data_IF_368233605904
#
_entry.id   IF_368233605904
#
_cell.length_a   1.000
_cell.length_b   1.000
_cell.length_c   1.000
_cell.angle_alpha   90.00
_cell.angle_beta   90.00
_cell.angle_gamma   90.00
#
_symmetry.space_group_name_H-M   'P 1'
#
loop_
_entity.id
_entity.type
_entity.pdbx_description
1 polymer ?
2 non-polymer ?
3 non-polymer ?
4 water ?
#
# COMPACT_ATOMS: atom_id res chain seq x y z
N UNK A 3 18.07 -12.00 25.86
CA UNK A 3 17.32 -11.20 24.85
C UNK A 3 16.63 -12.16 23.86
N UNK A 4 15.39 -11.56 23.39
CA UNK A 4 14.63 -12.03 22.19
C UNK A 4 15.55 -12.00 20.97
N UNK A 5 15.52 -13.04 20.10
CA UNK A 5 16.09 -12.89 18.76
C UNK A 5 15.25 -11.88 17.95
N UNK A 6 15.87 -11.16 17.02
CA UNK A 6 15.15 -10.20 16.16
C UNK A 6 14.34 -10.99 15.14
N UNK A 7 13.09 -10.59 14.86
CA UNK A 7 12.28 -11.34 13.92
C UNK A 7 12.75 -11.18 12.48
N UNK A 8 12.47 -12.22 11.67
CA UNK A 8 12.73 -12.27 10.21
C UNK A 8 11.41 -11.99 9.48
N UNK A 9 10.29 -12.14 10.19
CA UNK A 9 8.93 -11.98 9.64
C UNK A 9 7.99 -11.48 10.74
N UNK A 10 7.04 -10.62 10.37
CA UNK A 10 5.98 -10.12 11.28
C UNK A 10 4.65 -10.28 10.56
N UNK A 11 3.57 -10.22 11.29
CA UNK A 11 2.23 -10.17 10.69
C UNK A 11 1.65 -8.80 10.97
N UNK A 12 0.97 -8.31 9.96
CA UNK A 12 0.39 -6.95 9.97
C UNK A 12 -1.07 -7.14 9.66
N UNK A 13 -1.92 -6.55 10.49
CA UNK A 13 -3.36 -6.44 10.26
C UNK A 13 -3.63 -5.05 9.67
N UNK A 14 -4.36 -5.03 8.56
CA UNK A 14 -4.88 -3.80 7.92
C UNK A 14 -6.40 -3.83 8.03
N UNK A 15 -6.99 -2.79 8.58
CA UNK A 15 -8.45 -2.64 8.60
C UNK A 15 -8.86 -1.37 7.90
N UNK A 16 -9.95 -1.40 7.14
CA UNK A 16 -10.56 -0.19 6.56
C UNK A 16 -12.06 -0.28 6.83
N UNK A 17 -12.60 0.76 7.48
CA UNK A 17 -14.05 0.85 7.72
C UNK A 17 -14.51 2.28 7.55
N UNK A 18 -15.46 2.49 6.65
CA UNK A 18 -16.25 3.73 6.56
C UNK A 18 -17.42 3.56 7.53
N UNK A 19 -17.35 4.26 8.65
CA UNK A 19 -18.25 4.13 9.82
C UNK A 19 -19.58 4.84 9.58
N UNK A 20 -19.73 5.60 8.47
CA UNK A 20 -21.00 6.27 8.14
C UNK A 20 -21.44 7.24 9.23
N UNK A 21 -20.46 7.86 9.89
CA UNK A 21 -20.69 8.96 10.87
C UNK A 21 -21.50 8.44 12.07
N UNK A 22 -21.47 7.13 12.33
CA UNK A 22 -22.22 6.51 13.44
C UNK A 22 -21.24 5.83 14.39
N UNK A 23 -21.50 5.86 15.71
CA UNK A 23 -20.65 5.15 16.65
C UNK A 23 -20.67 3.65 16.35
N UNK A 24 -19.60 2.92 16.70
CA UNK A 24 -19.57 1.48 16.45
C UNK A 24 -20.47 0.75 17.45
N UNK A 25 -20.78 -0.54 17.21
CA UNK A 25 -21.46 -1.35 18.21
C UNK A 25 -20.49 -1.73 19.34
N UNK A 26 -21.00 -2.38 20.38
CA UNK A 26 -20.19 -2.62 21.59
C UNK A 26 -19.10 -3.66 21.27
N UNK A 27 -19.30 -4.52 20.27
CA UNK A 27 -18.31 -5.57 19.95
C UNK A 27 -17.90 -5.49 18.47
N UNK A 28 -16.61 -5.30 18.21
CA UNK A 28 -16.07 -5.25 16.82
C UNK A 28 -14.90 -6.23 16.70
N UNK A 29 -14.78 -7.17 17.63
CA UNK A 29 -13.67 -8.16 17.66
C UNK A 29 -13.57 -9.00 16.35
N UNK A 30 -14.70 -9.27 15.68
CA UNK A 30 -14.75 -10.03 14.41
C UNK A 30 -13.82 -9.41 13.38
N UNK A 31 -13.71 -8.07 13.38
CA UNK A 31 -12.88 -7.34 12.41
C UNK A 31 -11.42 -7.74 12.62
N UNK A 32 -10.93 -7.63 13.84
CA UNK A 32 -9.51 -7.85 14.20
C UNK A 32 -9.19 -9.34 14.10
N UNK A 33 -10.21 -10.18 14.14
CA UNK A 33 -10.06 -11.66 14.03
C UNK A 33 -10.19 -12.12 12.57
N UNK A 34 -10.44 -11.22 11.61
CA UNK A 34 -10.57 -11.61 10.18
C UNK A 34 -11.63 -12.71 10.04
N UNK A 35 -12.79 -12.49 10.66
CA UNK A 35 -13.97 -13.40 10.61
C UNK A 35 -15.08 -12.74 9.79
N UNK A 36 -15.75 -13.54 8.95
CA UNK A 36 -16.91 -13.07 8.19
C UNK A 36 -16.87 -13.75 6.86
N UNK A 37 -16.84 -12.94 5.79
CA UNK A 37 -16.86 -13.44 4.39
C UNK A 37 -15.48 -13.25 3.77
N UNK A 38 -15.18 -14.03 2.73
CA UNK A 38 -13.96 -13.91 1.95
C UNK A 38 -12.92 -14.87 2.43
N UNK A 39 -11.66 -14.44 2.34
CA UNK A 39 -10.48 -15.21 2.82
C UNK A 39 -10.29 -14.88 4.30
N UNK A 40 -10.76 -15.77 5.18
CA UNK A 40 -10.80 -15.54 6.64
C UNK A 40 -9.68 -16.31 7.33
N UNK A 41 -9.42 -15.89 8.54
CA UNK A 41 -8.33 -16.40 9.39
C UNK A 41 -8.83 -17.65 10.13
N UNK A 42 -7.96 -18.64 10.24
CA UNK A 42 -8.23 -19.90 10.96
C UNK A 42 -8.56 -19.60 12.44
N UNK A 43 -9.56 -20.30 12.98
CA UNK A 43 -9.97 -20.15 14.42
C UNK A 43 -8.78 -20.42 15.34
N UNK A 44 -7.90 -21.30 14.93
CA UNK A 44 -6.76 -21.77 15.76
C UNK A 44 -5.79 -20.61 16.01
N UNK A 45 -5.88 -19.52 15.23
CA UNK A 45 -4.98 -18.34 15.34
C UNK A 45 -5.58 -17.25 16.22
N UNK A 46 -6.80 -17.41 16.72
CA UNK A 46 -7.57 -16.31 17.32
C UNK A 46 -6.82 -15.62 18.46
N UNK A 47 -6.07 -16.37 19.29
CA UNK A 47 -5.41 -15.75 20.46
C UNK A 47 -4.04 -15.19 20.10
N UNK A 48 -3.59 -15.43 18.87
CA UNK A 48 -2.23 -15.04 18.44
C UNK A 48 -2.29 -13.60 17.99
N UNK A 49 -1.63 -12.64 18.67
CA UNK A 49 -1.71 -11.25 18.24
C UNK A 49 -0.91 -11.06 16.94
N UNK A 50 -1.39 -10.18 16.07
CA UNK A 50 -0.58 -9.63 14.98
C UNK A 50 0.47 -8.74 15.63
N UNK A 51 1.59 -8.54 14.96
CA UNK A 51 2.69 -7.70 15.48
C UNK A 51 2.28 -6.23 15.44
N UNK A 52 1.62 -5.84 14.35
CA UNK A 52 1.22 -4.43 14.08
C UNK A 52 -0.23 -4.48 13.60
N UNK A 53 -1.09 -3.60 14.13
CA UNK A 53 -2.46 -3.38 13.65
C UNK A 53 -2.55 -1.96 13.10
N UNK A 54 -3.00 -1.81 11.85
CA UNK A 54 -3.18 -0.47 11.22
C UNK A 54 -4.65 -0.35 10.88
N UNK A 55 -5.32 0.62 11.48
CA UNK A 55 -6.81 0.79 11.43
C UNK A 55 -7.14 2.11 10.71
N UNK A 56 -7.68 2.00 9.50
CA UNK A 56 -8.09 3.17 8.69
C UNK A 56 -9.61 3.30 8.80
N UNK A 57 -10.08 4.45 9.23
CA UNK A 57 -11.53 4.78 9.22
C UNK A 57 -11.80 5.98 8.32
N UNK A 58 -13.04 6.05 7.88
CA UNK A 58 -13.59 7.13 7.04
C UNK A 58 -14.94 7.45 7.64
N UNK A 59 -15.37 8.69 7.51
CA UNK A 59 -16.64 9.15 8.13
C UNK A 59 -16.64 8.72 9.61
N UNK A 60 -15.51 8.89 10.30
CA UNK A 60 -15.34 8.44 11.69
C UNK A 60 -15.85 9.55 12.61
N UNK A 61 -16.92 9.33 13.40
CA UNK A 61 -17.51 10.41 14.23
C UNK A 61 -16.85 10.55 15.61
N UNK A 62 -15.89 9.66 15.90
CA UNK A 62 -15.32 9.52 17.25
C UNK A 62 -14.14 10.49 17.40
N UNK A 63 -13.86 10.90 18.62
CA UNK A 63 -12.58 11.55 18.95
C UNK A 63 -11.47 10.50 18.86
N UNK A 64 -10.23 10.95 18.69
CA UNK A 64 -9.07 10.05 18.71
C UNK A 64 -9.09 9.26 20.01
N UNK A 65 -9.40 9.94 21.12
CA UNK A 65 -9.41 9.30 22.44
C UNK A 65 -10.47 8.20 22.47
N UNK A 66 -11.68 8.49 22.01
CA UNK A 66 -12.80 7.53 22.03
C UNK A 66 -12.45 6.28 21.22
N UNK A 67 -11.84 6.46 20.06
CA UNK A 67 -11.55 5.34 19.13
C UNK A 67 -10.38 4.51 19.67
N UNK A 68 -9.35 5.16 20.21
CA UNK A 68 -8.20 4.47 20.85
C UNK A 68 -8.66 3.57 21.99
N UNK A 69 -9.59 4.08 22.82
CA UNK A 69 -10.24 3.34 23.94
C UNK A 69 -10.83 2.03 23.41
N UNK A 70 -11.68 2.13 22.40
CA UNK A 70 -12.39 0.97 21.79
C UNK A 70 -11.38 0.03 21.15
N UNK A 71 -10.42 0.53 20.40
CA UNK A 71 -9.43 -0.33 19.71
C UNK A 71 -8.62 -1.09 20.75
N UNK A 72 -7.99 -0.41 21.69
CA UNK A 72 -7.09 -1.07 22.66
C UNK A 72 -7.84 -2.11 23.50
N UNK A 73 -9.05 -1.77 23.96
CA UNK A 73 -9.93 -2.68 24.73
C UNK A 73 -10.21 -3.94 23.89
N UNK A 74 -10.58 -3.76 22.63
CA UNK A 74 -10.94 -4.86 21.69
C UNK A 74 -9.74 -5.81 21.53
N UNK A 75 -8.54 -5.26 21.31
CA UNK A 75 -7.33 -6.09 21.13
C UNK A 75 -6.98 -6.76 22.47
N UNK A 76 -7.12 -6.05 23.58
CA UNK A 76 -6.85 -6.65 24.92
C UNK A 76 -7.78 -7.86 25.14
N UNK A 77 -9.07 -7.72 24.85
CA UNK A 77 -10.06 -8.81 25.00
C UNK A 77 -9.68 -9.99 24.12
N UNK A 78 -9.25 -9.76 22.88
CA UNK A 78 -8.90 -10.85 21.93
C UNK A 78 -7.63 -11.59 22.38
N UNK A 79 -6.61 -10.83 22.77
CA UNK A 79 -5.21 -11.33 22.81
C UNK A 79 -4.68 -11.34 24.24
N UNK A 80 -5.33 -10.63 25.16
CA UNK A 80 -4.80 -10.33 26.52
C UNK A 80 -3.51 -9.51 26.45
N UNK A 81 -3.26 -8.82 25.32
CA UNK A 81 -2.06 -7.95 25.19
C UNK A 81 -2.53 -6.50 25.17
N UNK A 82 -1.84 -5.64 25.93
CA UNK A 82 -2.03 -4.18 25.95
C UNK A 82 -1.13 -3.57 24.88
N UNK A 83 -1.70 -3.17 23.76
CA UNK A 83 -0.94 -2.68 22.59
C UNK A 83 -0.47 -1.27 22.89
N UNK A 84 0.67 -0.89 22.32
CA UNK A 84 1.22 0.47 22.39
C UNK A 84 0.73 1.24 21.18
N UNK A 85 0.44 2.52 21.36
CA UNK A 85 0.05 3.40 20.25
C UNK A 85 1.33 3.90 19.58
N UNK A 86 1.55 3.55 18.32
CA UNK A 86 2.71 4.02 17.53
C UNK A 86 2.40 5.41 16.98
N UNK A 87 1.21 5.57 16.44
CA UNK A 87 0.81 6.82 15.75
C UNK A 87 -0.70 6.86 15.58
N UNK A 88 -1.22 8.07 15.59
CA UNK A 88 -2.61 8.33 15.23
C UNK A 88 -2.61 9.66 14.49
N UNK A 89 -3.34 9.70 13.39
CA UNK A 89 -3.44 10.93 12.59
C UNK A 89 -4.83 11.02 11.94
N UNK A 90 -5.46 12.17 12.07
CA UNK A 90 -6.84 12.41 11.58
C UNK A 90 -6.83 13.63 10.67
N UNK A 91 -7.47 13.50 9.50
CA UNK A 91 -7.85 14.66 8.65
C UNK A 91 -9.36 14.63 8.52
N UNK A 92 -10.03 15.64 9.06
CA UNK A 92 -11.51 15.70 9.08
C UNK A 92 -12.02 14.40 9.72
N UNK A 93 -12.61 13.50 8.96
CA UNK A 93 -13.25 12.28 9.49
C UNK A 93 -12.51 11.06 8.95
N UNK A 94 -11.29 11.27 8.45
CA UNK A 94 -10.40 10.21 7.90
C UNK A 94 -9.29 9.96 8.92
N UNK A 95 -9.13 8.75 9.39
CA UNK A 95 -8.22 8.51 10.51
C UNK A 95 -7.38 7.25 10.27
N UNK A 96 -6.16 7.30 10.74
CA UNK A 96 -5.27 6.12 10.78
C UNK A 96 -4.72 5.96 12.19
N UNK A 97 -4.80 4.73 12.70
CA UNK A 97 -4.21 4.35 14.01
C UNK A 97 -3.25 3.21 13.76
N UNK A 98 -2.06 3.28 14.35
CA UNK A 98 -1.08 2.18 14.28
C UNK A 98 -0.80 1.76 15.72
N UNK A 99 -1.08 0.49 16.01
CA UNK A 99 -0.86 -0.14 17.32
C UNK A 99 0.16 -1.26 17.11
N UNK A 100 1.03 -1.48 18.10
CA UNK A 100 1.99 -2.60 17.99
C UNK A 100 2.17 -3.28 19.35
N UNK A 101 2.55 -4.57 19.32
CA UNK A 101 2.94 -5.33 20.53
C UNK A 101 3.92 -4.48 21.33
N UNK A 102 3.87 -4.53 22.69
CA UNK A 102 4.86 -3.81 23.49
C UNK A 102 6.31 -4.22 23.24
N UNK A 103 6.56 -5.50 22.92
CA UNK A 103 7.93 -5.99 22.61
C UNK A 103 8.53 -5.26 21.41
N UNK A 104 7.73 -4.57 20.59
CA UNK A 104 8.22 -3.91 19.35
C UNK A 104 8.54 -2.45 19.57
N UNK A 105 8.27 -1.91 20.77
CA UNK A 105 8.39 -0.47 21.03
C UNK A 105 9.78 0.08 20.66
N UNK A 106 10.84 -0.67 20.99
CA UNK A 106 12.24 -0.23 20.76
C UNK A 106 12.70 -0.61 19.35
N UNK A 107 11.90 -1.41 18.62
CA UNK A 107 12.24 -1.80 17.22
C UNK A 107 11.68 -0.74 16.26
N UNK A 108 10.76 0.10 16.75
CA UNK A 108 10.07 1.11 15.91
C UNK A 108 10.66 2.51 16.10
N UNK A 109 11.01 3.18 15.01
CA UNK A 109 11.65 4.51 15.05
C UNK A 109 11.23 5.30 13.81
N UNK A 110 11.63 6.56 13.72
CA UNK A 110 11.38 7.41 12.52
C UNK A 110 9.90 7.41 12.18
N UNK A 111 9.05 7.61 13.16
CA UNK A 111 7.58 7.64 12.93
C UNK A 111 7.25 8.97 12.25
N UNK A 112 6.61 8.89 11.07
CA UNK A 112 6.11 10.06 10.31
C UNK A 112 4.60 9.93 10.12
N UNK A 113 3.90 11.06 10.11
CA UNK A 113 2.44 11.13 9.82
C UNK A 113 2.30 12.26 8.85
N UNK A 114 1.34 12.15 7.95
CA UNK A 114 1.01 13.25 7.04
C UNK A 114 -0.40 13.07 6.51
N UNK A 115 -0.89 14.08 5.84
CA UNK A 115 -2.21 14.01 5.17
C UNK A 115 -2.12 14.79 3.87
N UNK A 116 -3.03 14.46 2.96
CA UNK A 116 -3.25 15.20 1.71
C UNK A 116 -4.74 15.42 1.60
N UNK A 117 -5.13 16.67 1.34
CA UNK A 117 -6.51 17.08 1.01
C UNK A 117 -6.66 17.07 -0.52
N UNK A 118 -7.62 16.33 -1.05
CA UNK A 118 -7.81 16.25 -2.52
C UNK A 118 -8.89 17.24 -2.97
N UNK A 119 -8.82 17.69 -4.22
CA UNK A 119 -9.88 18.52 -4.84
C UNK A 119 -9.67 20.01 -4.59
N UNK A 120 -10.34 20.85 -5.38
CA UNK A 120 -10.13 22.34 -5.45
C UNK A 120 -11.49 23.04 -5.30
N UNK A 121 -11.64 23.88 -4.26
CA UNK A 121 -12.81 24.76 -4.00
C UNK A 121 -14.05 23.93 -3.65
N UNK A 122 -14.96 23.70 -4.61
CA UNK A 122 -16.08 22.72 -4.56
C UNK A 122 -15.60 21.42 -3.89
N UNK A 123 -14.52 20.85 -4.42
CA UNK A 123 -14.10 19.43 -4.26
C UNK A 123 -13.06 19.31 -3.13
N UNK A 124 -12.63 20.43 -2.51
CA UNK A 124 -11.79 20.41 -1.27
C UNK A 124 -12.71 20.63 -0.05
N UNK A 125 -12.70 19.70 0.91
CA UNK A 125 -13.43 19.90 2.17
C UNK A 125 -13.66 18.62 2.95
N UNK A 126 -13.65 17.45 2.32
CA UNK A 126 -13.73 16.24 3.17
C UNK A 126 -13.02 14.95 2.70
N UNK A 127 -12.56 14.90 1.45
CA UNK A 127 -11.86 13.72 0.87
C UNK A 127 -10.34 13.95 0.93
N UNK A 128 -9.57 12.86 1.00
CA UNK A 128 -8.11 12.92 1.01
C UNK A 128 -7.56 11.69 1.66
N UNK A 129 -6.37 11.82 2.24
CA UNK A 129 -5.68 10.66 2.81
C UNK A 129 -4.92 11.08 4.04
N UNK A 130 -4.74 10.10 4.90
CA UNK A 130 -3.79 10.20 6.02
C UNK A 130 -2.80 9.05 5.88
N UNK A 131 -1.62 9.20 6.47
CA UNK A 131 -0.59 8.17 6.36
C UNK A 131 0.37 8.19 7.50
N UNK A 132 0.98 7.03 7.69
CA UNK A 132 1.98 6.78 8.73
C UNK A 132 3.12 6.00 8.08
N UNK A 133 4.34 6.38 8.40
CA UNK A 133 5.50 5.52 8.15
C UNK A 133 6.36 5.38 9.40
N UNK A 134 7.17 4.33 9.40
CA UNK A 134 8.21 4.14 10.43
C UNK A 134 9.19 3.09 9.95
N UNK A 135 10.26 2.94 10.71
CA UNK A 135 11.23 1.83 10.58
C UNK A 135 10.86 0.77 11.61
N UNK A 136 10.84 -0.47 11.18
CA UNK A 136 10.77 -1.66 12.06
C UNK A 136 12.11 -2.35 11.86
N UNK A 137 13.01 -2.19 12.82
CA UNK A 137 14.41 -2.62 12.64
C UNK A 137 14.90 -2.10 11.28
N UNK A 138 15.38 -2.96 10.38
CA UNK A 138 15.98 -2.49 9.13
C UNK A 138 14.96 -2.34 8.02
N UNK A 139 13.65 -2.42 8.30
CA UNK A 139 12.59 -2.46 7.26
C UNK A 139 11.75 -1.19 7.39
N UNK A 140 11.57 -0.48 6.27
CA UNK A 140 10.67 0.69 6.19
C UNK A 140 9.23 0.24 5.86
N UNK A 141 8.26 0.76 6.61
CA UNK A 141 6.83 0.42 6.46
C UNK A 141 6.05 1.72 6.26
N UNK A 142 5.21 1.76 5.24
CA UNK A 142 4.27 2.86 4.99
C UNK A 142 2.85 2.37 4.96
N UNK A 143 1.94 3.24 5.39
CA UNK A 143 0.50 2.93 5.48
C UNK A 143 -0.28 4.16 5.06
N UNK A 144 -1.20 3.99 4.11
CA UNK A 144 -2.03 5.09 3.56
C UNK A 144 -3.49 4.67 3.68
N UNK A 145 -4.28 5.49 4.37
CA UNK A 145 -5.74 5.36 4.47
C UNK A 145 -6.34 6.50 3.65
N UNK A 146 -6.96 6.21 2.51
CA UNK A 146 -7.54 7.27 1.65
C UNK A 146 -9.05 7.12 1.54
N UNK A 147 -9.77 8.23 1.57
CA UNK A 147 -11.21 8.31 1.23
C UNK A 147 -11.31 9.10 -0.09
N UNK A 148 -11.53 8.40 -1.20
CA UNK A 148 -11.50 9.04 -2.52
C UNK A 148 -12.90 9.52 -2.88
N UNK A 149 -12.97 10.29 -3.95
CA UNK A 149 -14.22 10.87 -4.48
C UNK A 149 -15.25 9.74 -4.64
N UNK A 150 -16.49 10.00 -4.25
CA UNK A 150 -17.62 9.06 -4.39
C UNK A 150 -18.28 9.24 -5.74
N UNK A 151 -19.14 8.31 -6.08
CA UNK A 151 -20.02 8.41 -7.25
C UNK A 151 -19.54 7.48 -8.35
N UNK A 152 -20.44 6.68 -8.90
CA UNK A 152 -20.12 5.75 -10.00
C UNK A 152 -19.49 6.45 -11.22
N UNK A 153 -19.83 7.73 -11.42
CA UNK A 153 -19.49 8.51 -12.62
C UNK A 153 -18.08 9.11 -12.52
N UNK A 154 -17.43 9.02 -11.35
CA UNK A 154 -16.18 9.80 -11.04
C UNK A 154 -14.94 8.90 -10.89
N UNK A 155 -14.80 7.87 -11.69
CA UNK A 155 -13.59 7.00 -11.53
C UNK A 155 -12.35 7.83 -11.91
N UNK A 156 -12.45 8.72 -12.88
CA UNK A 156 -11.29 9.54 -13.30
C UNK A 156 -10.83 10.44 -12.14
N UNK A 157 -11.79 11.05 -11.43
CA UNK A 157 -11.51 11.91 -10.25
C UNK A 157 -10.77 11.08 -9.20
N UNK A 158 -11.24 9.86 -8.97
CA UNK A 158 -10.58 8.93 -8.01
C UNK A 158 -9.13 8.72 -8.47
N UNK A 159 -8.92 8.49 -9.76
CA UNK A 159 -7.53 8.26 -10.24
C UNK A 159 -6.68 9.52 -9.98
N UNK A 160 -7.26 10.69 -10.20
CA UNK A 160 -6.59 11.98 -9.94
C UNK A 160 -6.30 12.10 -8.45
N UNK A 161 -7.25 11.71 -7.57
CA UNK A 161 -7.08 11.78 -6.11
C UNK A 161 -5.89 10.91 -5.73
N UNK A 162 -5.83 9.70 -6.28
CA UNK A 162 -4.71 8.77 -6.05
C UNK A 162 -3.37 9.42 -6.44
N UNK A 163 -3.29 10.06 -7.61
CA UNK A 163 -2.00 10.66 -8.06
C UNK A 163 -1.64 11.82 -7.13
N UNK A 164 -2.61 12.64 -6.71
CA UNK A 164 -2.31 13.76 -5.76
C UNK A 164 -1.82 13.21 -4.43
N UNK A 165 -2.41 12.13 -3.92
CA UNK A 165 -1.97 11.53 -2.64
C UNK A 165 -0.54 11.01 -2.77
N UNK A 166 -0.31 10.25 -3.85
CA UNK A 166 0.99 9.62 -4.21
C UNK A 166 2.07 10.69 -4.22
N UNK A 167 1.82 11.80 -4.92
CA UNK A 167 2.80 12.90 -5.08
C UNK A 167 3.07 13.64 -3.76
N UNK A 168 2.05 13.90 -2.95
CA UNK A 168 2.11 14.98 -1.95
C UNK A 168 2.17 14.44 -0.52
N UNK A 169 1.95 13.15 -0.31
CA UNK A 169 2.02 12.60 1.05
C UNK A 169 3.49 12.46 1.39
N UNK A 170 3.94 13.21 2.39
CA UNK A 170 5.36 13.36 2.75
C UNK A 170 5.69 12.40 3.89
N UNK A 171 5.89 11.13 3.56
CA UNK A 171 6.21 10.07 4.54
C UNK A 171 7.59 9.54 4.20
N UNK A 172 8.21 8.81 5.13
CA UNK A 172 9.47 8.11 4.86
C UNK A 172 10.64 9.06 4.84
N UNK A 173 11.75 8.64 4.23
CA UNK A 173 13.06 9.31 4.37
C UNK A 173 13.10 10.49 3.41
N UNK A 174 13.11 11.68 3.96
CA UNK A 174 13.11 12.90 3.12
C UNK A 174 14.38 12.97 2.25
N UNK A 175 15.45 12.33 2.60
CA UNK A 175 16.69 12.29 1.75
C UNK A 175 16.42 11.59 0.43
N UNK A 176 15.37 10.75 0.38
CA UNK A 176 14.95 10.07 -0.88
C UNK A 176 14.17 11.04 -1.77
N UNK A 177 14.78 12.19 -2.07
CA UNK A 177 14.06 13.36 -2.59
C UNK A 177 13.47 13.09 -3.98
N UNK A 178 14.07 12.30 -4.90
CA UNK A 178 13.41 12.02 -6.18
C UNK A 178 12.21 11.07 -6.13
N UNK A 179 11.99 10.44 -4.98
CA UNK A 179 11.08 9.28 -4.82
C UNK A 179 9.81 9.67 -4.07
N UNK A 180 8.68 9.31 -4.65
CA UNK A 180 7.36 9.42 -3.97
C UNK A 180 7.15 8.18 -3.06
N UNK A 181 6.03 8.17 -2.33
CA UNK A 181 5.76 7.05 -1.39
C UNK A 181 5.73 5.71 -2.10
N UNK A 182 5.50 5.62 -3.41
CA UNK A 182 5.44 4.27 -4.06
C UNK A 182 6.84 3.68 -4.20
N UNK A 183 7.91 4.39 -3.80
CA UNK A 183 9.29 3.84 -3.82
C UNK A 183 10.00 3.97 -2.47
N UNK A 184 9.43 4.59 -1.46
CA UNK A 184 10.18 4.89 -0.21
C UNK A 184 10.21 3.74 0.79
N UNK A 185 9.41 2.68 0.61
CA UNK A 185 9.13 1.68 1.69
C UNK A 185 9.37 0.27 1.19
N UNK A 186 10.01 -0.53 2.02
CA UNK A 186 10.09 -2.01 1.81
C UNK A 186 8.69 -2.55 1.53
N UNK A 187 7.73 -2.13 2.34
CA UNK A 187 6.31 -2.54 2.21
C UNK A 187 5.45 -1.30 2.36
N UNK A 188 4.58 -1.06 1.39
CA UNK A 188 3.60 0.04 1.38
C UNK A 188 2.20 -0.58 1.30
N UNK A 189 1.35 -0.26 2.26
CA UNK A 189 -0.06 -0.73 2.29
C UNK A 189 -0.93 0.49 2.05
N UNK A 190 -1.80 0.43 1.06
CA UNK A 190 -2.71 1.54 0.69
C UNK A 190 -4.12 0.98 0.70
N UNK A 191 -4.96 1.56 1.55
CA UNK A 191 -6.31 1.04 1.83
C UNK A 191 -7.22 2.23 2.04
N UNK A 192 -8.49 1.93 2.20
CA UNK A 192 -9.52 2.93 2.46
C UNK A 192 -10.80 2.70 1.73
N UNK A 193 -11.66 3.70 1.83
CA UNK A 193 -12.86 3.80 0.97
C UNK A 193 -12.40 4.43 -0.32
N UNK A 194 -11.88 3.58 -1.22
CA UNK A 194 -11.38 4.05 -2.53
C UNK A 194 -12.55 4.41 -3.44
N UNK A 195 -13.75 3.90 -3.17
CA UNK A 195 -15.01 4.42 -3.75
C UNK A 195 -15.21 4.00 -5.21
N UNK A 196 -14.42 3.05 -5.72
CA UNK A 196 -14.65 2.47 -7.06
C UNK A 196 -15.87 1.54 -7.00
N UNK A 197 -16.66 1.63 -8.07
CA UNK A 197 -18.00 1.03 -8.16
C UNK A 197 -18.01 -0.12 -9.14
N UNK A 198 -19.04 -0.93 -9.01
CA UNK A 198 -19.40 -1.97 -10.03
C UNK A 198 -20.18 -1.22 -11.11
N UNK A 199 -19.54 -0.99 -12.26
CA UNK A 199 -20.11 -0.19 -13.38
C UNK A 199 -21.00 -1.10 -14.23
N UNK A 200 -22.26 -1.23 -13.84
CA UNK A 200 -23.30 -1.92 -14.62
C UNK A 200 -24.47 -0.95 -14.69
N UNK A 201 -25.42 -1.18 -15.63
CA UNK A 201 -26.61 -0.35 -15.71
C UNK A 201 -27.42 -0.38 -14.41
N UNK A 202 -28.01 0.76 -14.02
CA UNK A 202 -28.72 0.92 -12.72
C UNK A 202 -29.98 0.06 -12.68
N UNK A 203 -30.52 -0.30 -13.85
CA UNK A 203 -31.72 -1.17 -13.96
C UNK A 203 -31.32 -2.65 -13.80
N UNK A 204 -30.03 -2.95 -13.71
CA UNK A 204 -29.55 -4.29 -13.30
C UNK A 204 -29.39 -4.41 -11.77
N UNK A 205 -29.85 -3.45 -10.97
CA UNK A 205 -29.65 -3.45 -9.51
C UNK A 205 -30.11 -4.79 -8.93
N UNK A 206 -31.32 -5.23 -9.28
CA UNK A 206 -31.92 -6.42 -8.61
C UNK A 206 -31.14 -7.65 -9.08
N UNK A 207 -30.67 -7.66 -10.32
CA UNK A 207 -29.84 -8.75 -10.87
C UNK A 207 -28.55 -8.81 -10.07
N UNK A 208 -27.92 -7.67 -9.85
CA UNK A 208 -26.67 -7.63 -9.02
C UNK A 208 -26.91 -8.23 -7.64
N UNK A 209 -28.00 -7.82 -6.98
CA UNK A 209 -28.32 -8.35 -5.64
C UNK A 209 -28.47 -9.88 -5.67
N UNK A 210 -29.15 -10.41 -6.68
CA UNK A 210 -29.40 -11.88 -6.77
C UNK A 210 -28.06 -12.60 -7.04
N UNK A 211 -27.13 -11.99 -7.79
CA UNK A 211 -25.76 -12.55 -7.95
C UNK A 211 -25.03 -12.58 -6.59
N UNK A 212 -25.16 -11.50 -5.83
CA UNK A 212 -24.54 -11.45 -4.47
C UNK A 212 -25.13 -12.56 -3.58
N UNK A 213 -26.43 -12.76 -3.59
CA UNK A 213 -27.07 -13.80 -2.76
C UNK A 213 -26.58 -15.18 -3.17
N UNK A 214 -26.24 -15.40 -4.43
CA UNK A 214 -25.71 -16.68 -4.92
C UNK A 214 -24.19 -16.77 -4.74
N UNK A 215 -23.54 -15.73 -4.20
CA UNK A 215 -22.07 -15.68 -4.02
C UNK A 215 -21.37 -15.83 -5.37
N UNK A 216 -21.97 -15.29 -6.43
CA UNK A 216 -21.44 -15.38 -7.81
C UNK A 216 -20.92 -13.98 -8.12
N UNK A 217 -19.67 -13.73 -7.77
CA UNK A 217 -19.06 -12.39 -7.81
C UNK A 217 -18.35 -12.14 -9.16
N UNK A 218 -18.12 -13.18 -9.97
CA UNK A 218 -17.21 -13.13 -11.13
C UNK A 218 -17.67 -12.03 -12.09
N UNK A 219 -18.96 -12.04 -12.42
CA UNK A 219 -19.57 -11.13 -13.41
C UNK A 219 -19.63 -9.73 -12.80
N UNK A 220 -19.60 -9.61 -11.47
CA UNK A 220 -19.60 -8.27 -10.86
C UNK A 220 -18.17 -7.73 -10.89
N UNK A 221 -17.19 -8.53 -10.43
CA UNK A 221 -15.76 -8.09 -10.39
C UNK A 221 -15.23 -7.73 -11.80
N UNK A 222 -15.73 -8.34 -12.88
CA UNK A 222 -15.34 -7.98 -14.26
C UNK A 222 -15.76 -6.53 -14.58
N UNK A 223 -16.61 -5.92 -13.76
CA UNK A 223 -17.06 -4.52 -13.97
C UNK A 223 -16.63 -3.63 -12.81
N UNK A 224 -15.85 -4.16 -11.87
CA UNK A 224 -15.29 -3.36 -10.76
C UNK A 224 -14.32 -2.34 -11.33
N UNK A 225 -14.58 -1.07 -11.05
CA UNK A 225 -13.81 0.02 -11.68
C UNK A 225 -12.36 0.00 -11.19
N UNK A 226 -12.07 -0.45 -9.97
CA UNK A 226 -10.66 -0.45 -9.53
C UNK A 226 -9.93 -1.52 -10.36
N UNK A 227 -10.45 -2.73 -10.45
CA UNK A 227 -9.79 -3.78 -11.26
C UNK A 227 -9.65 -3.33 -12.73
N UNK A 228 -10.68 -2.76 -13.34
CA UNK A 228 -10.61 -2.39 -14.79
C UNK A 228 -9.63 -1.25 -14.98
N UNK A 229 -9.63 -0.25 -14.08
CA UNK A 229 -8.71 0.90 -14.21
C UNK A 229 -7.27 0.44 -14.01
N UNK A 230 -7.05 -0.47 -13.04
CA UNK A 230 -5.72 -1.08 -12.77
C UNK A 230 -5.26 -1.84 -14.01
N UNK A 231 -6.17 -2.60 -14.65
CA UNK A 231 -5.79 -3.42 -15.83
C UNK A 231 -5.38 -2.52 -17.00
N UNK A 232 -5.98 -1.32 -17.12
CA UNK A 232 -5.63 -0.34 -18.18
C UNK A 232 -4.54 0.63 -17.70
N UNK A 233 -3.92 0.36 -16.55
CA UNK A 233 -2.75 1.10 -16.03
C UNK A 233 -3.14 2.56 -15.82
N UNK A 234 -4.35 2.80 -15.32
CA UNK A 234 -4.81 4.19 -15.06
C UNK A 234 -4.58 4.57 -13.61
N UNK A 235 -4.35 3.59 -12.74
CA UNK A 235 -4.29 3.82 -11.29
C UNK A 235 -3.60 2.63 -10.63
N UNK A 236 -2.93 2.87 -9.52
CA UNK A 236 -2.35 1.83 -8.64
C UNK A 236 -1.42 0.92 -9.47
N UNK A 237 -0.66 1.50 -10.39
CA UNK A 237 0.35 0.74 -11.16
C UNK A 237 1.36 0.12 -10.19
N UNK A 238 1.63 -1.16 -10.37
CA UNK A 238 2.63 -1.98 -9.63
C UNK A 238 2.19 -2.28 -8.20
N UNK A 239 0.91 -2.05 -7.88
CA UNK A 239 0.32 -2.53 -6.62
C UNK A 239 -0.34 -3.90 -6.81
N UNK A 240 -0.44 -4.66 -5.71
CA UNK A 240 -1.11 -5.98 -5.66
C UNK A 240 -2.42 -5.83 -4.88
N UNK A 241 -3.40 -6.70 -5.18
CA UNK A 241 -4.61 -6.84 -4.37
C UNK A 241 -4.91 -8.33 -4.37
N UNK A 242 -5.27 -8.86 -3.20
CA UNK A 242 -5.72 -10.27 -3.04
C UNK A 242 -7.06 -10.43 -3.77
N UNK A 243 -7.34 -11.63 -4.30
CA UNK A 243 -8.62 -11.90 -4.98
C UNK A 243 -9.77 -11.63 -4.00
N UNK A 244 -10.81 -10.98 -4.49
CA UNK A 244 -12.00 -10.64 -3.69
C UNK A 244 -12.96 -11.82 -3.73
N UNK A 245 -13.30 -12.34 -2.54
CA UNK A 245 -14.21 -13.52 -2.40
C UNK A 245 -15.27 -13.21 -1.35
N UNK A 246 -15.47 -11.93 -1.03
CA UNK A 246 -16.52 -11.46 -0.09
C UNK A 246 -17.54 -10.63 -0.86
N UNK A 247 -18.76 -10.51 -0.35
CA UNK A 247 -19.80 -9.69 -1.00
C UNK A 247 -19.36 -8.22 -1.02
N UNK A 248 -19.89 -7.43 -1.97
CA UNK A 248 -19.74 -5.97 -1.94
C UNK A 248 -20.01 -5.38 -0.56
N UNK A 249 -19.21 -4.40 -0.14
CA UNK A 249 -19.23 -3.92 1.26
C UNK A 249 -20.06 -2.65 1.38
N UNK A 250 -20.69 -2.21 0.31
CA UNK A 250 -21.46 -0.95 0.18
C UNK A 250 -22.56 -1.20 -0.86
N UNK A 251 -23.77 -0.62 -0.75
CA UNK A 251 -24.25 0.21 0.34
C UNK A 251 -25.36 -0.55 1.05
N UNK A 252 -25.24 -0.80 2.35
CA UNK A 252 -26.19 -1.62 3.14
C UNK A 252 -27.17 -0.70 3.85
N UNK A 253 -28.38 -1.19 4.08
CA UNK A 253 -29.27 -0.63 5.11
C UNK A 253 -28.58 -0.86 6.45
N UNK A 254 -28.58 0.13 7.33
CA UNK A 254 -27.98 0.00 8.67
C UNK A 254 -28.78 -0.99 9.52
N UNK A 255 -28.09 -1.64 10.48
CA UNK A 255 -28.65 -2.53 11.55
C UNK A 255 -29.04 -3.90 10.99
N UNK A 256 -28.84 -4.15 9.70
CA UNK A 256 -28.94 -5.52 9.11
C UNK A 256 -27.79 -5.66 8.12
N UNK A 257 -27.50 -6.86 7.59
CA UNK A 257 -26.71 -6.98 6.32
C UNK A 257 -27.59 -7.64 5.28
N UNK A 258 -28.91 -7.72 5.54
CA UNK A 258 -29.82 -8.50 4.66
C UNK A 258 -30.22 -7.65 3.44
N UNK A 259 -29.88 -6.36 3.41
CA UNK A 259 -30.44 -5.47 2.34
C UNK A 259 -29.38 -4.50 1.83
N UNK A 260 -29.26 -4.43 0.51
CA UNK A 260 -28.49 -3.36 -0.15
C UNK A 260 -29.44 -2.17 -0.42
N UNK A 261 -29.01 -0.97 -0.05
CA UNK A 261 -29.79 0.27 -0.26
C UNK A 261 -29.15 0.98 -1.44
N UNK A 262 -29.67 0.76 -2.62
CA UNK A 262 -29.01 1.27 -3.86
C UNK A 262 -29.78 2.40 -4.56
N UNK A 263 -31.06 2.55 -4.25
CA UNK A 263 -32.01 3.47 -4.94
C UNK A 263 -31.56 4.92 -4.70
N UNK A 264 -31.82 5.79 -5.69
CA UNK A 264 -31.45 7.22 -5.59
C UNK A 264 -32.43 7.90 -4.62
N UNK A 265 -31.89 8.78 -3.80
CA UNK A 265 -32.57 9.47 -2.68
C UNK A 265 -32.07 10.90 -2.65
N UNK A 266 -32.84 11.86 -2.13
CA UNK A 266 -32.27 13.22 -1.93
C UNK A 266 -30.91 13.11 -1.22
N UNK A 267 -30.81 12.27 -0.19
CA UNK A 267 -29.62 12.09 0.65
C UNK A 267 -28.43 11.61 -0.19
N UNK A 268 -28.66 10.96 -1.32
CA UNK A 268 -27.52 10.53 -2.18
C UNK A 268 -27.25 11.53 -3.30
N UNK A 269 -27.83 12.73 -3.28
CA UNK A 269 -27.70 13.63 -4.43
C UNK A 269 -28.37 13.03 -5.65
N UNK A 270 -29.42 12.24 -5.42
CA UNK A 270 -30.17 11.52 -6.50
C UNK A 270 -29.24 10.62 -7.33
N UNK A 271 -28.27 10.00 -6.67
CA UNK A 271 -27.33 9.02 -7.27
C UNK A 271 -27.72 7.61 -6.81
N UNK A 272 -27.64 6.63 -7.71
CA UNK A 272 -27.76 5.20 -7.36
C UNK A 272 -26.41 4.82 -6.76
N UNK A 273 -26.50 3.95 -5.78
CA UNK A 273 -25.31 3.30 -5.19
C UNK A 273 -25.46 1.80 -5.43
N UNK A 274 -25.22 1.34 -6.66
CA UNK A 274 -25.23 -0.12 -6.92
C UNK A 274 -24.20 -0.75 -5.98
N UNK A 275 -24.48 -1.96 -5.47
CA UNK A 275 -23.55 -2.68 -4.61
C UNK A 275 -22.16 -2.69 -5.24
N UNK A 276 -21.18 -2.35 -4.41
CA UNK A 276 -19.80 -2.13 -4.87
C UNK A 276 -18.78 -2.50 -3.81
N UNK A 277 -17.59 -2.78 -4.31
CA UNK A 277 -16.41 -3.03 -3.43
C UNK A 277 -15.68 -1.70 -3.24
N UNK A 278 -16.26 -0.85 -2.44
CA UNK A 278 -15.70 0.49 -2.18
C UNK A 278 -14.44 0.37 -1.33
N UNK A 279 -14.36 -0.66 -0.50
CA UNK A 279 -13.48 -0.69 0.68
C UNK A 279 -12.39 -1.72 0.43
N UNK A 280 -11.17 -1.26 0.29
CA UNK A 280 -10.12 -2.10 -0.33
C UNK A 280 -8.79 -1.98 0.41
N UNK A 281 -7.95 -2.98 0.19
CA UNK A 281 -6.56 -3.03 0.70
C UNK A 281 -5.66 -3.49 -0.43
N UNK A 282 -4.69 -2.66 -0.78
CA UNK A 282 -3.64 -3.01 -1.76
C UNK A 282 -2.27 -2.84 -1.11
N UNK A 283 -1.27 -3.41 -1.75
CA UNK A 283 0.11 -3.22 -1.24
C UNK A 283 1.11 -3.22 -2.38
N UNK A 284 2.28 -2.70 -2.08
CA UNK A 284 3.43 -2.73 -2.98
C UNK A 284 4.65 -2.90 -2.08
N UNK A 285 5.41 -3.97 -2.32
CA UNK A 285 6.64 -4.28 -1.59
C UNK A 285 7.78 -4.25 -2.61
N UNK A 286 8.98 -3.98 -2.14
CA UNK A 286 10.20 -4.02 -2.98
C UNK A 286 10.32 -5.41 -3.58
N UNK A 287 10.97 -5.51 -4.75
CA UNK A 287 11.15 -6.80 -5.41
C UNK A 287 11.86 -7.85 -4.53
N UNK A 288 11.33 -9.09 -4.53
CA UNK A 288 11.93 -10.27 -3.85
C UNK A 288 11.98 -10.09 -2.33
N UNK A 289 11.04 -9.31 -1.78
CA UNK A 289 10.77 -9.34 -0.32
C UNK A 289 9.54 -10.21 -0.09
N UNK A 290 9.61 -11.02 0.95
CA UNK A 290 8.49 -11.88 1.38
C UNK A 290 7.31 -10.98 1.74
N UNK A 291 6.19 -11.18 1.07
CA UNK A 291 4.90 -10.59 1.51
C UNK A 291 3.80 -11.53 1.05
N UNK A 292 3.00 -12.01 1.97
CA UNK A 292 1.94 -12.99 1.66
C UNK A 292 0.67 -12.51 2.35
N UNK A 293 -0.39 -12.32 1.58
CA UNK A 293 -1.71 -12.02 2.14
C UNK A 293 -2.29 -13.31 2.75
N UNK A 294 -2.63 -13.25 4.04
CA UNK A 294 -3.16 -14.39 4.84
C UNK A 294 -4.69 -14.31 4.95
N UNK A 295 -5.27 -13.12 4.80
CA UNK A 295 -6.72 -12.90 4.93
C UNK A 295 -7.11 -11.65 4.15
N UNK A 296 -8.31 -11.64 3.61
CA UNK A 296 -8.91 -10.49 2.90
C UNK A 296 -10.39 -10.77 2.83
N UNK A 297 -11.15 -10.03 3.62
CA UNK A 297 -12.56 -10.31 3.78
C UNK A 297 -13.29 -9.17 4.41
N UNK A 298 -14.56 -9.39 4.69
CA UNK A 298 -15.44 -8.37 5.32
C UNK A 298 -16.14 -8.99 6.51
N UNK A 299 -16.46 -8.20 7.51
CA UNK A 299 -17.26 -8.70 8.67
C UNK A 299 -18.73 -8.79 8.23
N UNK A 300 -19.49 -9.63 8.90
CA UNK A 300 -20.94 -9.88 8.68
C UNK A 300 -21.77 -9.36 9.85
N UNK A 301 -21.15 -9.03 10.98
CA UNK A 301 -21.85 -8.83 12.27
C UNK A 301 -21.68 -7.39 12.81
N UNK A 302 -21.12 -6.46 12.03
CA UNK A 302 -20.92 -5.03 12.44
C UNK A 302 -21.75 -4.24 11.45
N UNK A 303 -22.86 -3.67 11.92
CA UNK A 303 -23.98 -3.19 11.07
C UNK A 303 -24.36 -1.73 11.34
N UNK A 304 -23.53 -0.99 12.09
CA UNK A 304 -23.84 0.43 12.43
C UNK A 304 -23.68 1.32 11.20
N UNK A 305 -22.87 0.94 10.21
CA UNK A 305 -22.60 1.76 9.02
C UNK A 305 -23.31 1.19 7.80
N UNK A 306 -23.36 1.96 6.74
CA UNK A 306 -23.83 1.49 5.43
C UNK A 306 -22.67 0.82 4.70
N UNK A 307 -21.50 0.75 5.34
CA UNK A 307 -20.36 -0.06 4.85
C UNK A 307 -20.05 -1.14 5.88
N UNK A 308 -19.62 -2.31 5.40
CA UNK A 308 -19.03 -3.34 6.27
C UNK A 308 -17.53 -3.08 6.38
N UNK A 309 -16.95 -3.27 7.58
CA UNK A 309 -15.50 -3.30 7.74
C UNK A 309 -14.84 -4.34 6.82
N UNK A 310 -13.66 -4.01 6.32
CA UNK A 310 -12.77 -4.91 5.55
C UNK A 310 -11.50 -5.12 6.37
N UNK A 311 -11.00 -6.34 6.32
CA UNK A 311 -9.75 -6.74 6.98
C UNK A 311 -8.85 -7.37 5.94
N UNK A 312 -7.56 -7.22 6.15
CA UNK A 312 -6.54 -7.97 5.41
C UNK A 312 -5.37 -8.20 6.39
N UNK A 313 -4.76 -9.37 6.32
CA UNK A 313 -3.56 -9.64 7.12
C UNK A 313 -2.45 -10.11 6.20
N UNK A 314 -1.24 -9.81 6.62
CA UNK A 314 -0.06 -10.11 5.84
C UNK A 314 1.05 -10.66 6.71
N UNK A 315 1.81 -11.59 6.13
CA UNK A 315 3.17 -11.98 6.59
C UNK A 315 4.17 -11.13 5.80
N UNK A 316 4.95 -10.29 6.47
CA UNK A 316 5.90 -9.35 5.81
C UNK A 316 7.31 -9.66 6.29
N UNK A 317 8.23 -9.84 5.34
CA UNK A 317 9.63 -10.03 5.67
C UNK A 317 10.19 -8.76 6.27
N UNK A 318 11.02 -8.90 7.29
CA UNK A 318 11.71 -7.77 7.94
C UNK A 318 13.16 -8.19 8.16
N UNK A 319 14.05 -7.20 8.26
CA UNK A 319 15.48 -7.43 8.51
C UNK A 319 15.86 -6.77 9.82
N UNK A 320 17.00 -7.18 10.37
CA UNK A 320 17.59 -6.67 11.63
C UNK A 320 18.26 -5.32 11.36
N UNK A 321 18.57 -4.56 12.42
CA UNK A 321 19.41 -3.34 12.34
C UNK A 321 20.89 -3.78 12.36
N UNK A 322 21.49 -3.98 11.19
CA UNK A 322 22.82 -4.63 11.04
C UNK A 322 23.95 -3.71 11.50
N UNK A 323 24.86 -4.25 12.33
CA UNK A 323 26.15 -3.59 12.73
C UNK A 323 27.31 -4.54 12.40
N UNK A 324 28.34 -4.01 11.76
CA UNK A 324 29.64 -4.71 11.58
C UNK A 324 30.75 -3.88 12.24
N UNK A 325 31.97 -4.44 12.22
CA UNK A 325 33.23 -3.80 12.69
C UNK A 325 33.48 -2.49 11.90
N UNK A 326 33.07 -2.51 10.63
CA UNK A 326 33.20 -1.40 9.65
C UNK A 326 31.90 -0.57 9.69
N UNK A 327 31.03 -0.69 8.69
CA UNK A 327 29.79 0.09 8.66
C UNK A 327 28.79 -0.45 9.70
N UNK A 328 27.79 0.37 10.13
CA UNK A 328 27.75 1.80 9.80
C UNK A 328 28.89 2.68 10.31
N UNK A 329 29.15 3.79 9.61
CA UNK A 329 30.14 4.82 9.95
C UNK A 329 31.35 4.78 9.05
N UNK A 330 31.39 3.80 8.16
CA UNK A 330 32.47 3.68 7.14
C UNK A 330 32.01 2.69 6.06
N UNK A 331 32.79 2.59 4.99
CA UNK A 331 32.57 1.62 3.90
C UNK A 331 33.22 0.29 4.30
N UNK A 332 32.82 -0.78 3.63
CA UNK A 332 33.41 -2.14 3.81
C UNK A 332 34.06 -2.51 2.47
N UNK A 333 35.38 -2.36 2.37
CA UNK A 333 36.10 -2.47 1.08
C UNK A 333 35.91 -3.86 0.47
N UNK A 334 35.34 -4.82 1.20
CA UNK A 334 35.11 -6.20 0.67
C UNK A 334 33.82 -6.23 -0.16
N UNK A 335 33.01 -5.18 -0.09
CA UNK A 335 31.73 -5.09 -0.81
C UNK A 335 31.81 -4.13 -1.98
N UNK A 336 31.14 -4.45 -3.09
CA UNK A 336 30.95 -3.52 -4.23
C UNK A 336 29.77 -3.95 -5.10
N UNK A 337 29.14 -2.97 -5.70
CA UNK A 337 28.03 -3.19 -6.67
C UNK A 337 28.44 -2.55 -7.99
N UNK A 338 28.49 -3.35 -9.04
CA UNK A 338 28.85 -2.90 -10.41
C UNK A 338 27.69 -3.15 -11.35
N UNK A 339 27.53 -2.23 -12.31
CA UNK A 339 26.52 -2.23 -13.40
C UNK A 339 27.24 -2.31 -14.75
N UNK A 340 26.79 -3.22 -15.62
CA UNK A 340 27.35 -3.44 -16.97
C UNK A 340 26.23 -3.31 -17.98
N UNK A 341 26.55 -2.90 -19.21
CA UNK A 341 25.63 -2.87 -20.38
C UNK A 341 24.27 -2.27 -19.94
N UNK A 342 24.26 -1.16 -19.19
CA UNK A 342 22.99 -0.57 -18.68
C UNK A 342 22.45 0.49 -19.65
N UNK A 343 21.15 0.51 -19.82
CA UNK A 343 20.50 1.61 -20.56
C UNK A 343 19.08 1.83 -20.03
N UNK A 344 18.67 3.09 -20.07
CA UNK A 344 17.30 3.51 -19.75
C UNK A 344 16.58 3.70 -21.09
N UNK A 345 15.32 3.33 -21.16
CA UNK A 345 14.45 3.58 -22.31
C UNK A 345 13.37 4.50 -21.77
N UNK A 346 13.25 5.71 -22.30
CA UNK A 346 12.31 6.72 -21.75
C UNK A 346 11.26 7.01 -22.80
N UNK A 347 10.04 7.31 -22.35
CA UNK A 347 8.90 7.66 -23.25
C UNK A 347 8.93 9.16 -23.56
N UNK A 348 9.71 9.94 -22.84
CA UNK A 348 9.80 11.41 -23.03
C UNK A 348 10.05 11.78 -24.49
N UNK A 349 9.39 12.83 -24.96
CA UNK A 349 9.61 13.39 -26.32
C UNK A 349 10.74 14.42 -26.27
N UNK A 350 11.23 14.77 -25.08
CA UNK A 350 12.27 15.81 -24.89
C UNK A 350 13.65 15.25 -25.28
N UNK A 351 14.59 16.16 -25.56
CA UNK A 351 16.03 15.90 -25.81
C UNK A 351 16.83 16.83 -24.88
N UNK A 352 17.15 16.35 -23.68
CA UNK A 352 18.16 16.87 -22.72
C UNK A 352 19.12 15.69 -22.46
N UNK A 353 20.26 15.93 -21.86
CA UNK A 353 21.12 14.86 -21.31
C UNK A 353 20.48 14.33 -20.02
N UNK A 354 20.76 13.08 -19.68
CA UNK A 354 20.29 12.43 -18.44
C UNK A 354 21.47 11.83 -17.68
N UNK A 355 21.37 11.84 -16.37
CA UNK A 355 22.25 11.10 -15.44
C UNK A 355 21.41 10.27 -14.48
N UNK A 356 22.03 9.28 -13.83
CA UNK A 356 21.35 8.42 -12.83
C UNK A 356 21.72 8.86 -11.41
N UNK A 357 20.79 8.71 -10.46
CA UNK A 357 21.07 8.73 -9.02
C UNK A 357 20.73 7.38 -8.40
N UNK A 358 21.65 6.85 -7.62
CA UNK A 358 21.51 5.59 -6.88
C UNK A 358 21.28 5.97 -5.42
N UNK A 359 20.14 5.59 -4.85
CA UNK A 359 19.87 5.78 -3.42
C UNK A 359 19.66 4.42 -2.74
N UNK A 360 20.30 4.22 -1.60
CA UNK A 360 20.07 2.98 -0.80
C UNK A 360 20.62 3.20 0.60
N UNK A 361 19.96 2.59 1.59
CA UNK A 361 20.40 2.56 3.01
C UNK A 361 21.73 1.81 3.15
N UNK A 362 22.12 1.02 2.15
CA UNK A 362 23.42 0.29 2.15
C UNK A 362 24.58 1.20 1.69
N UNK A 363 24.30 2.45 1.24
CA UNK A 363 25.34 3.45 0.85
C UNK A 363 25.38 4.55 1.91
N UNK A 364 26.54 5.20 2.06
CA UNK A 364 26.68 6.29 3.07
C UNK A 364 25.84 7.48 2.60
N UNK A 365 25.78 7.73 1.31
CA UNK A 365 24.86 8.72 0.72
C UNK A 365 24.65 8.38 -0.75
N UNK A 366 23.75 9.11 -1.40
CA UNK A 366 23.33 8.76 -2.78
C UNK A 366 24.49 9.08 -3.73
N UNK A 367 24.46 8.41 -4.85
CA UNK A 367 25.56 8.43 -5.85
C UNK A 367 24.99 8.90 -7.17
N UNK A 368 25.67 9.88 -7.78
CA UNK A 368 25.27 10.52 -9.06
C UNK A 368 26.23 10.06 -10.17
N UNK A 369 25.70 9.43 -11.22
CA UNK A 369 26.49 8.91 -12.35
C UNK A 369 26.89 10.09 -13.25
N UNK A 370 27.77 9.80 -14.21
CA UNK A 370 28.01 10.63 -15.41
C UNK A 370 26.75 10.63 -16.27
N UNK A 371 26.65 11.61 -17.17
CA UNK A 371 25.58 11.63 -18.20
C UNK A 371 25.71 10.39 -19.09
N UNK A 372 24.59 9.77 -19.44
CA UNK A 372 24.57 8.72 -20.46
C UNK A 372 24.58 9.30 -21.86
N UNK A 373 24.66 8.42 -22.87
CA UNK A 373 24.67 8.80 -24.31
C UNK A 373 23.31 8.49 -24.91
N UNK A 374 22.61 9.54 -25.34
CA UNK A 374 21.26 9.44 -25.96
C UNK A 374 21.42 8.79 -27.34
N UNK A 375 20.60 7.77 -27.62
CA UNK A 375 20.36 7.30 -29.00
C UNK A 375 18.85 7.21 -29.22
N UNK A 376 18.47 7.10 -30.50
CA UNK A 376 17.08 6.88 -30.99
C UNK A 376 16.79 5.37 -30.98
N UNK A 377 15.74 4.93 -30.28
CA UNK A 377 15.18 3.56 -30.38
C UNK A 377 14.53 3.31 -31.75
N UNK A 378 14.45 2.05 -32.18
CA UNK A 378 13.95 1.63 -33.52
C UNK A 378 12.46 1.98 -33.68
N UNK A 379 11.76 2.32 -32.60
CA UNK A 379 10.29 2.55 -32.60
C UNK A 379 9.97 3.94 -32.05
N UNK A 380 10.90 4.91 -32.16
CA UNK A 380 10.70 6.31 -31.75
C UNK A 380 11.37 6.68 -30.41
N UNK A 381 11.70 5.69 -29.56
CA UNK A 381 12.00 5.89 -28.11
C UNK A 381 13.30 6.68 -27.93
N UNK A 382 13.45 7.34 -26.78
CA UNK A 382 14.79 7.79 -26.32
C UNK A 382 15.47 6.64 -25.56
N UNK A 383 16.65 6.20 -26.00
CA UNK A 383 17.47 5.21 -25.26
C UNK A 383 18.66 5.96 -24.71
N UNK A 384 18.85 5.92 -23.39
CA UNK A 384 20.00 6.56 -22.71
C UNK A 384 20.98 5.44 -22.36
N UNK A 385 22.12 5.40 -23.05
CA UNK A 385 23.11 4.32 -22.87
C UNK A 385 24.12 4.75 -21.80
N UNK A 386 24.32 3.90 -20.80
CA UNK A 386 25.32 4.08 -19.74
C UNK A 386 26.53 3.17 -19.98
N UNK A 387 26.38 2.17 -20.85
CA UNK A 387 27.38 1.11 -21.10
C UNK A 387 27.98 0.60 -19.78
N UNK A 388 29.28 0.82 -19.61
CA UNK A 388 30.11 0.33 -18.48
C UNK A 388 30.56 1.55 -17.67
N UNK A 389 29.88 2.69 -17.86
CA UNK A 389 30.31 4.01 -17.33
C UNK A 389 29.77 4.23 -15.90
N UNK A 390 28.83 3.42 -15.41
CA UNK A 390 28.16 3.72 -14.11
C UNK A 390 29.18 3.52 -13.00
N UNK A 391 29.19 4.34 -11.92
CA UNK A 391 30.17 4.18 -10.86
C UNK A 391 30.06 2.81 -10.17
N UNK A 392 31.10 2.47 -9.43
CA UNK A 392 31.16 1.28 -8.55
C UNK A 392 30.60 1.73 -7.21
N UNK A 393 29.52 1.09 -6.75
CA UNK A 393 28.83 1.50 -5.50
C UNK A 393 29.53 0.78 -4.35
N UNK A 394 29.77 1.50 -3.26
CA UNK A 394 30.58 1.02 -2.11
C UNK A 394 29.64 0.87 -0.92
N UNK A 395 29.15 -0.34 -0.62
CA UNK A 395 28.22 -0.50 0.48
C UNK A 395 28.92 -0.37 1.83
N UNK A 396 28.15 -0.06 2.87
CA UNK A 396 28.64 0.21 4.26
C UNK A 396 28.99 -1.12 4.93
N UNK A 397 28.38 -2.20 4.45
CA UNK A 397 28.53 -3.57 5.03
C UNK A 397 28.62 -4.58 3.87
N UNK A 398 29.56 -5.52 3.93
CA UNK A 398 29.87 -6.47 2.84
C UNK A 398 29.23 -7.82 3.11
N UNK A 399 28.85 -8.06 4.36
CA UNK A 399 28.27 -9.33 4.82
C UNK A 399 27.11 -9.63 3.87
N UNK A 400 27.11 -10.82 3.21
CA UNK A 400 26.02 -11.16 2.29
C UNK A 400 24.68 -11.31 2.98
N UNK A 401 24.68 -11.67 4.27
CA UNK A 401 23.43 -11.78 5.11
C UNK A 401 22.75 -10.42 5.22
N UNK A 402 23.51 -9.35 5.08
CA UNK A 402 22.95 -7.97 5.02
C UNK A 402 22.71 -7.60 3.56
N UNK A 403 23.76 -7.68 2.74
CA UNK A 403 23.76 -6.97 1.43
C UNK A 403 22.72 -7.58 0.47
N UNK A 404 22.54 -8.91 0.49
CA UNK A 404 21.61 -9.56 -0.45
C UNK A 404 20.16 -9.17 -0.12
N UNK A 405 19.91 -8.63 1.07
CA UNK A 405 18.55 -8.20 1.48
C UNK A 405 18.28 -6.74 1.08
N UNK A 406 19.24 -6.06 0.46
CA UNK A 406 19.09 -4.60 0.26
C UNK A 406 18.52 -4.33 -1.11
N UNK A 407 18.23 -3.05 -1.38
CA UNK A 407 17.63 -2.56 -2.64
C UNK A 407 18.30 -1.26 -3.04
N UNK A 408 18.42 -1.07 -4.36
CA UNK A 408 18.94 0.20 -4.95
C UNK A 408 17.79 0.86 -5.67
N UNK A 409 17.41 2.04 -5.19
CA UNK A 409 16.48 2.93 -5.90
C UNK A 409 17.27 3.69 -6.96
N UNK A 410 16.68 3.81 -8.14
CA UNK A 410 17.30 4.53 -9.28
C UNK A 410 16.36 5.63 -9.70
N UNK A 411 16.90 6.84 -9.81
CA UNK A 411 16.25 7.97 -10.51
C UNK A 411 17.07 8.34 -11.73
N UNK A 412 16.42 8.53 -12.88
CA UNK A 412 17.04 9.13 -14.09
C UNK A 412 16.64 10.60 -14.12
N UNK A 413 17.64 11.47 -14.12
CA UNK A 413 17.37 12.92 -13.98
C UNK A 413 17.89 13.67 -15.20
N UNK A 414 17.18 14.71 -15.59
CA UNK A 414 17.61 15.68 -16.61
C UNK A 414 18.80 16.49 -16.07
N UNK A 415 19.89 16.57 -16.83
CA UNK A 415 21.05 17.45 -16.53
C UNK A 415 20.62 18.92 -16.50
N UNK A 416 19.69 19.34 -17.36
CA UNK A 416 19.21 20.75 -17.48
C UNK A 416 18.40 21.17 -16.24
N UNK A 417 17.57 20.28 -15.70
CA UNK A 417 16.54 20.67 -14.70
C UNK A 417 16.75 19.98 -13.35
N UNK A 418 17.54 18.90 -13.31
CA UNK A 418 17.72 18.01 -12.13
C UNK A 418 16.38 17.40 -11.69
N UNK A 419 15.39 17.43 -12.62
CA UNK A 419 14.09 16.81 -12.28
C UNK A 419 14.15 15.32 -12.67
N UNK A 420 13.58 14.45 -11.83
CA UNK A 420 13.49 13.01 -12.15
C UNK A 420 12.46 12.81 -13.27
N UNK A 421 12.83 12.06 -14.30
CA UNK A 421 11.92 11.57 -15.37
C UNK A 421 11.47 10.14 -15.09
N UNK A 422 12.05 9.49 -14.09
CA UNK A 422 11.68 8.08 -13.84
C UNK A 422 12.36 7.54 -12.61
N UNK A 423 11.63 6.76 -11.85
CA UNK A 423 12.11 6.13 -10.62
C UNK A 423 11.81 4.64 -10.69
N UNK A 424 12.73 3.85 -10.15
CA UNK A 424 12.56 2.39 -10.05
C UNK A 424 13.43 1.81 -8.97
N UNK A 425 13.42 0.50 -8.84
CA UNK A 425 14.05 -0.19 -7.71
C UNK A 425 14.59 -1.53 -8.17
N UNK A 426 15.80 -1.85 -7.74
CA UNK A 426 16.56 -3.07 -8.09
C UNK A 426 16.87 -3.84 -6.81
N UNK A 427 16.42 -5.09 -6.72
CA UNK A 427 16.73 -5.98 -5.57
C UNK A 427 18.17 -6.50 -5.72
N UNK A 428 18.89 -6.58 -4.61
CA UNK A 428 20.22 -7.26 -4.55
C UNK A 428 20.09 -8.71 -4.09
N UNK A 429 18.87 -9.25 -4.07
CA UNK A 429 18.60 -10.68 -3.75
C UNK A 429 18.95 -11.54 -4.97
N UNK A 430 20.23 -11.57 -5.34
CA UNK A 430 20.70 -12.21 -6.60
C UNK A 430 20.81 -13.72 -6.46
N UNK A 431 20.74 -14.40 -7.60
CA UNK A 431 20.96 -15.86 -7.74
C UNK A 431 22.42 -16.20 -7.48
N UNK A 432 23.33 -15.25 -7.64
CA UNK A 432 24.79 -15.47 -7.53
C UNK A 432 25.47 -14.16 -7.18
N UNK A 433 26.64 -14.24 -6.57
CA UNK A 433 27.55 -13.10 -6.39
C UNK A 433 28.74 -13.24 -7.35
N UNK A 434 29.45 -12.16 -7.60
CA UNK A 434 30.67 -12.16 -8.47
C UNK A 434 30.31 -12.71 -9.86
N UNK A 435 29.06 -12.51 -10.30
CA UNK A 435 28.50 -13.07 -11.55
C UNK A 435 27.66 -11.97 -12.22
N UNK A 436 27.90 -11.67 -13.49
CA UNK A 436 27.03 -10.73 -14.26
C UNK A 436 25.63 -11.31 -14.37
N UNK A 437 24.63 -10.60 -13.89
CA UNK A 437 23.25 -11.12 -13.91
C UNK A 437 22.34 -10.02 -14.46
N UNK A 438 21.29 -10.37 -15.23
CA UNK A 438 20.41 -9.34 -15.74
C UNK A 438 19.68 -8.63 -14.58
N UNK A 439 19.47 -7.33 -14.72
CA UNK A 439 18.58 -6.53 -13.83
C UNK A 439 17.59 -5.75 -14.68
N UNK A 440 16.50 -5.37 -14.02
CA UNK A 440 15.38 -4.72 -14.72
C UNK A 440 14.55 -4.02 -13.67
N UNK A 441 14.10 -2.81 -14.00
CA UNK A 441 12.95 -2.18 -13.31
C UNK A 441 12.19 -1.32 -14.30
N UNK A 442 10.86 -1.29 -14.22
CA UNK A 442 10.08 -0.23 -14.85
C UNK A 442 10.47 1.07 -14.15
N UNK A 443 10.31 2.16 -14.87
CA UNK A 443 10.50 3.52 -14.33
C UNK A 443 9.15 4.20 -14.35
N UNK A 444 8.84 4.88 -13.25
CA UNK A 444 7.60 5.65 -13.11
C UNK A 444 7.95 7.08 -12.69
N UNK A 445 7.04 8.00 -12.95
CA UNK A 445 7.10 9.37 -12.39
C UNK A 445 5.67 9.79 -12.10
N UNK A 446 5.44 10.27 -10.87
CA UNK A 446 4.08 10.49 -10.34
C UNK A 446 3.27 9.20 -10.49
N UNK A 447 3.92 8.04 -10.45
CA UNK A 447 3.22 6.74 -10.40
C UNK A 447 2.80 6.27 -11.78
N UNK A 448 3.14 7.02 -12.83
CA UNK A 448 2.86 6.65 -14.23
C UNK A 448 4.11 6.08 -14.87
N UNK A 449 3.95 5.07 -15.72
CA UNK A 449 5.08 4.47 -16.47
C UNK A 449 5.71 5.54 -17.39
N UNK A 450 7.03 5.73 -17.26
CA UNK A 450 7.79 6.72 -18.06
C UNK A 450 8.95 6.06 -18.79
N UNK A 451 9.14 4.77 -18.56
CA UNK A 451 10.26 4.07 -19.22
C UNK A 451 10.70 2.82 -18.47
N UNK A 452 11.91 2.39 -18.76
CA UNK A 452 12.52 1.14 -18.25
C UNK A 452 14.01 1.36 -18.02
N UNK A 453 14.56 0.60 -17.08
CA UNK A 453 16.00 0.52 -16.84
C UNK A 453 16.37 -0.95 -16.83
N UNK A 454 17.40 -1.28 -17.60
CA UNK A 454 17.86 -2.70 -17.65
C UNK A 454 19.34 -2.74 -17.97
N UNK A 455 19.94 -3.85 -17.60
CA UNK A 455 21.37 -4.07 -17.83
C UNK A 455 21.78 -5.28 -17.05
N UNK A 456 23.00 -5.23 -16.53
CA UNK A 456 23.54 -6.33 -15.73
C UNK A 456 24.14 -5.75 -14.46
N UNK A 457 24.16 -6.56 -13.42
CA UNK A 457 24.74 -6.22 -12.10
C UNK A 457 25.81 -7.28 -11.81
N UNK A 458 26.85 -6.90 -11.04
CA UNK A 458 27.90 -7.80 -10.51
C UNK A 458 28.07 -7.38 -9.05
N UNK A 459 27.64 -8.28 -8.12
CA UNK A 459 27.66 -7.98 -6.69
C UNK A 459 28.79 -8.76 -6.03
N UNK A 460 29.66 -8.04 -5.33
CA UNK A 460 30.75 -8.60 -4.49
C UNK A 460 30.34 -8.48 -3.01
N UNK A 461 30.33 -9.60 -2.28
CA UNK A 461 30.10 -9.61 -0.82
C UNK A 461 31.36 -10.18 -0.19
N UNK A 462 31.42 -10.18 1.14
CA UNK A 462 32.56 -10.75 1.90
C UNK A 462 32.64 -12.28 1.69
N UNK A 463 31.61 -12.92 1.12
CA UNK A 463 31.65 -14.39 0.89
C UNK A 463 31.94 -14.73 -0.59
X LIG B 1 -8.10 20.55 7.90
X LIG B 1 -7.01 21.01 10.46
X LIG B 1 -4.84 17.40 9.88
X LIG B 1 -4.97 18.32 11.10
X LIG B 1 -3.83 18.14 12.10
X LIG B 1 -6.34 18.26 11.77
X LIG B 1 -7.47 18.48 10.74
X LIG B 1 -8.75 20.05 9.19
X LIG B 1 -6.38 21.60 9.18
X LIG B 1 -6.52 16.99 12.46
X LIG B 1 -7.72 19.79 10.17
X LIG B 1 -8.14 17.54 10.41
X LIG B 1 -7.31 21.71 8.11
X LIG C 1 14.60 -4.15 4.04
X LIG C 1 14.21 -4.97 5.21
X LIG C 1 14.57 -5.24 2.64
X LIG C 1 16.38 -3.99 4.10
X LIG D 1 16.23 1.54 0.67
X LIG D 1 17.69 1.23 0.88
X LIG D 1 16.13 3.31 0.84
X LIG D 1 16.02 1.49 -1.07
X LIG E 1 9.42 -1.01 -9.66
X LIG E 1 9.59 -0.10 -8.48
X LIG E 1 7.83 -1.79 -9.45
X LIG E 1 10.42 -2.42 -9.31
#
# INVERSE_FOLDING_TARGET
SMEQPEPDMITIFIGTWNMGNAPPPKKITSWFLSKGQGKTRDDSADYIPHDIYVIGTQEDPLSEKEWLEILKHSLQEITSVTFKTVAIHTLWNIRIVVLAKPEHENRISHICTDNVKTGIANTLGNKGAVGVSFMFNGTSLGFVNSHLTSGSEKKLRRNQNYMNILRFLALGDKKLSPFNITHRFTHLFWFGDLNYRVDLPTWEAETIIQKIKQQQYADLLSHDQLLTERREQKVFLHFEEEEITFAPTYRFERLTRDKYAYTKQKATGMKYNLPSWCDRVLWKSYPLVHVVCQSYGSTSDIMTSDHSPVFATFEAGVTSQFVSKNGPGTVDSQGQIEFLRCYATLKTKSQTKFYLEFHSSCLESFVKSQEGENEEGSEGELVVKFGETLPKLKPIISDPEYLLDQHILISIKSSDSDESYGEGCIALRLEATETQLPIYTPLTHHGELTGHFQGEIKLQTSQ
WKM C10 C13 C01 C02 C03 C04 C06 C09 C12 N05 N08 O07 O11
DMS S O C1 C2
DMS S O C1 C2
DMS S O C1 C2
#
